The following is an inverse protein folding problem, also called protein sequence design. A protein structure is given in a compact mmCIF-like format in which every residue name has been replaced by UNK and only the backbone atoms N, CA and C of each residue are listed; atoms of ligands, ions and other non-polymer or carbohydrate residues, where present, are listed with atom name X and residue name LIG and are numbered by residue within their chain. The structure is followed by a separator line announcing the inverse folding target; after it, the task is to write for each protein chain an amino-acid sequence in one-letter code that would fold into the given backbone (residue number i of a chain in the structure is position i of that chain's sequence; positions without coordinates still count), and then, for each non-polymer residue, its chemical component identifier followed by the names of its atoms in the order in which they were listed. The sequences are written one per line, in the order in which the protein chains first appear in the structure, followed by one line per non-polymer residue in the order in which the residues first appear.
data_IF_624812803812
#
_entry.id   IF_624812803812
#
_cell.length_a   1.000
_cell.length_b   1.000
_cell.length_c   1.000
_cell.angle_alpha   90.00
_cell.angle_beta   90.00
_cell.angle_gamma   90.00
#
_symmetry.space_group_name_H-M   'P 1'
#
loop_
_entity.id
_entity.type
_entity.pdbx_description
1 polymer ?
#
# COMPACT_ATOMS: atom_id res chain seq x y z
N UNK A 1 -18.45 -15.79 3.86
CA UNK A 1 -17.64 -17.01 3.62
C UNK A 1 -17.53 -17.21 4.76
N UNK A 2 -16.80 -18.84 4.82
CA UNK A 2 -16.21 -19.79 5.87
C UNK A 2 -14.83 -18.64 6.29
N UNK A 3 -14.47 -19.32 7.58
CA UNK A 3 -13.03 -18.85 8.19
C UNK A 3 -11.89 -19.42 7.37
N UNK A 4 -12.17 -20.96 7.39
CA UNK A 4 -11.64 -21.74 6.13
C UNK A 4 -11.00 -20.79 5.09
N UNK A 5 -12.03 -20.97 4.31
CA UNK A 5 -12.03 -20.24 3.18
C UNK A 5 -10.92 -19.26 3.29
N UNK A 6 -11.89 -18.19 3.92
CA UNK A 6 -10.80 -16.50 4.22
C UNK A 6 -9.40 -16.76 4.59
N UNK A 7 -9.01 -17.75 5.30
CA UNK A 7 -7.65 -17.88 5.97
C UNK A 7 -6.71 -18.45 4.25
N UNK A 8 -7.26 -19.16 3.93
CA UNK A 8 -6.62 -20.20 2.49
C UNK A 8 -6.41 -19.18 1.33
N UNK A 9 -6.91 -17.72 1.69
CA UNK A 9 -6.82 -16.91 0.62
C UNK A 9 -5.92 -16.10 0.75
N UNK A 10 -5.61 -15.78 2.39
CA UNK A 10 -5.38 -14.48 2.96
C UNK A 10 -3.69 -14.63 3.54
N UNK A 11 -3.49 -16.24 3.67
CA UNK A 11 -2.41 -16.94 4.43
C UNK A 11 -1.17 -16.07 3.88
N UNK A 12 -0.28 -16.07 4.78
CA UNK A 12 0.88 -15.46 4.78
C UNK A 12 2.21 -16.56 3.82
N UNK A 13 2.63 -16.60 2.90
CA UNK A 13 3.67 -17.54 2.38
C UNK A 13 4.61 -17.59 2.15
N UNK A 14 5.82 -17.51 3.42
CA UNK A 14 6.93 -17.05 3.27
C UNK A 14 7.79 -17.44 1.74
N UNK A 15 7.78 -18.71 1.02
CA UNK A 15 8.04 -18.91 -0.42
C UNK A 15 7.94 -17.51 -1.55
N UNK A 16 6.27 -17.27 -1.23
CA UNK A 16 5.40 -16.71 -2.15
C UNK A 16 6.10 -15.11 -1.31
N UNK A 17 6.49 -14.41 -0.30
CA UNK A 17 7.77 -13.59 0.40
C UNK A 17 8.39 -13.69 -0.52
N UNK A 18 9.47 -14.33 -0.40
CA UNK A 18 10.56 -14.30 -1.15
C UNK A 18 11.10 -14.18 -2.85
N UNK A 19 9.99 -14.90 -3.48
CA UNK A 19 9.66 -15.14 -4.53
C UNK A 19 9.02 -13.20 -5.17
N UNK A 20 8.52 -13.20 -4.66
CA UNK A 20 7.67 -11.30 -4.42
C UNK A 20 8.67 -10.04 -4.27
N UNK A 21 10.11 -10.54 -4.01
CA UNK A 21 10.95 -9.51 -3.72
C UNK A 21 11.56 -9.15 -5.09
N UNK A 22 11.47 -10.41 -6.02
CA UNK A 22 11.25 -9.79 -7.36
C UNK A 22 10.75 -8.46 -7.88
N UNK A 23 9.05 -9.03 -8.00
CA UNK A 23 7.92 -8.20 -8.40
C UNK A 23 8.43 -6.54 -8.03
N UNK A 24 8.69 -6.43 -6.64
CA UNK A 24 9.13 -5.38 -5.94
C UNK A 24 9.43 -4.34 -6.81
N UNK A 25 11.21 -5.15 -7.19
CA UNK A 25 11.98 -4.07 -7.80
C UNK A 25 11.66 -4.06 -9.08
N UNK A 26 10.83 -4.83 -10.04
CA UNK A 26 10.57 -4.79 -11.29
C UNK A 26 9.33 -3.82 -11.27
N UNK A 27 8.75 -3.68 -10.26
CA UNK A 27 7.61 -2.31 -10.11
C UNK A 27 8.33 -0.78 -9.87
N UNK A 28 9.23 -0.96 -9.28
CA UNK A 28 10.00 0.40 -8.93
C UNK A 28 11.00 0.55 -10.09
N UNK A 29 11.67 -0.01 -10.96
CA UNK A 29 12.67 0.04 -12.16
C UNK A 29 11.79 0.50 -13.18
N UNK A 30 10.32 -0.05 -13.29
CA UNK A 30 9.20 0.40 -14.36
C UNK A 30 9.02 1.60 -13.90
N UNK A 31 8.33 2.18 -12.71
CA UNK A 31 8.01 3.24 -12.59
C UNK A 31 9.21 4.27 -12.88
N UNK A 32 10.53 4.02 -12.85
CA UNK A 32 11.56 5.34 -12.96
C UNK A 32 11.66 5.14 -14.19
N UNK A 33 11.29 4.04 -14.86
CA UNK A 33 11.50 4.20 -16.39
C UNK A 33 10.76 4.47 -16.96
N UNK A 34 9.32 5.14 -16.31
CA UNK A 34 8.16 5.95 -16.99
C UNK A 34 8.46 7.75 -17.23
N UNK A 35 8.56 8.10 -18.55
CA UNK A 35 8.81 9.28 -18.53
C UNK A 35 8.19 10.26 -18.04
N UNK A 36 8.96 11.78 -17.64
CA UNK A 36 8.57 12.33 -17.13
C UNK A 36 8.05 13.79 -18.19
N UNK A 37 7.79 14.62 -17.26
CA UNK A 37 7.21 16.30 -18.01
C UNK A 37 7.78 16.71 -17.83
N UNK A 38 8.18 18.27 -18.05
CA UNK A 38 9.18 19.23 -17.64
C UNK A 38 9.47 20.05 -16.42
N UNK A 39 8.18 20.07 -15.97
CA UNK A 39 7.38 20.66 -15.02
C UNK A 39 6.61 20.12 -14.01
N UNK A 40 5.99 20.22 -12.65
CA UNK A 40 5.41 19.57 -11.67
C UNK A 40 4.23 20.16 -12.92
N UNK A 41 4.04 21.63 -12.77
CA UNK A 41 2.41 21.69 -14.00
C UNK A 41 2.60 21.12 -15.34
N UNK A 42 3.33 20.99 -15.76
CA UNK A 42 3.32 19.82 -16.85
C UNK A 42 3.89 18.42 -17.39
N UNK A 43 3.30 18.08 -15.94
CA UNK A 43 4.16 16.60 -15.65
C UNK A 43 3.31 15.58 -17.12
N UNK A 44 3.85 14.30 -17.12
CA UNK A 44 3.26 13.36 -17.68
C UNK A 44 2.11 12.09 -16.75
N UNK A 45 1.37 12.16 -17.30
CA UNK A 45 0.24 10.81 -16.06
C UNK A 45 0.28 9.69 -17.27
N UNK A 46 0.76 8.97 -16.05
CA UNK A 46 0.62 7.08 -17.09
C UNK A 46 -0.63 6.61 -15.69
N UNK A 47 -1.29 6.02 -16.58
CA UNK A 47 -2.08 4.66 -15.71
C UNK A 47 -2.01 3.50 -15.62
N UNK A 48 -1.82 3.19 -14.57
CA UNK A 48 -1.74 1.95 -14.17
C UNK A 48 -3.11 1.00 -13.71
N UNK A 49 -3.70 1.28 -13.18
CA UNK A 49 -5.34 0.57 -13.62
C UNK A 49 -6.52 1.27 -14.21
N UNK A 50 -7.05 0.56 -14.73
CA UNK A 50 -8.57 1.38 -15.44
C UNK A 50 -9.71 0.67 -15.16
N UNK A 51 -11.07 0.88 -14.74
CA UNK A 51 -12.10 -0.42 -14.68
C UNK A 51 -12.93 1.09 -14.23
N UNK A 52 -14.42 0.43 -15.02
CA UNK A 52 -15.53 1.11 -14.98
C UNK A 52 -15.62 2.75 -14.97
N UNK A 53 -14.96 3.35 -15.85
CA UNK A 53 -14.58 5.07 -16.06
C UNK A 53 -13.55 5.66 -14.93
N UNK A 54 -12.89 4.75 -13.93
CA UNK A 54 -11.92 5.43 -13.70
C UNK A 54 -10.78 4.63 -13.92
N UNK A 55 -9.89 6.13 -13.93
CA UNK A 55 -8.02 5.76 -13.76
C UNK A 55 -7.37 6.01 -13.01
N UNK A 56 -6.74 4.79 -12.46
CA UNK A 56 -5.85 5.02 -11.09
C UNK A 56 -4.08 5.09 -12.07
N UNK A 57 -3.36 5.91 -11.31
CA UNK A 57 -1.93 6.48 -12.00
C UNK A 57 -1.18 7.16 -10.71
N UNK A 58 -0.07 7.36 -11.80
CA UNK A 58 0.74 8.35 -11.45
C UNK A 58 1.20 9.99 -12.07
N UNK A 59 1.41 11.15 -11.54
CA UNK A 59 1.71 11.71 -12.64
C UNK A 59 3.81 12.31 -12.23
N UNK A 60 4.47 12.73 -13.03
CA UNK A 60 5.44 12.65 -13.31
C UNK A 60 6.29 14.15 -13.71
N UNK A 61 7.12 14.83 -12.98
CA UNK A 61 7.40 14.94 -12.04
C UNK A 61 6.96 15.15 -10.80
N UNK A 62 6.28 14.72 -9.18
CA UNK A 62 5.97 15.04 -8.21
C UNK A 62 6.75 16.02 -7.77
N UNK A 63 5.87 16.54 -7.03
CA UNK A 63 5.79 17.43 -5.85
C UNK A 63 7.62 17.69 -4.87
N UNK A 64 8.31 16.27 -4.44
CA UNK A 64 9.73 16.07 -4.20
C UNK A 64 10.75 16.81 -5.34
N UNK A 65 10.54 16.84 -6.89
CA UNK A 65 11.38 16.73 -7.25
C UNK A 65 12.02 18.32 -7.45
N UNK A 66 10.68 19.74 -6.87
CA UNK A 66 11.58 21.00 -6.74
C UNK A 66 11.78 21.64 -5.50
N UNK A 67 12.03 20.37 -4.80
CA UNK A 67 12.80 20.39 -3.12
C UNK A 67 14.22 21.00 -3.13
N UNK A 68 14.84 21.38 -2.07
CA UNK A 68 16.19 21.36 -1.81
C UNK A 68 16.71 19.99 -1.62
N UNK A 69 16.34 19.48 -1.26
CA UNK A 69 16.25 17.64 -0.93
C UNK A 69 15.72 16.84 -1.92
N UNK A 70 16.33 16.95 -3.77
CA UNK A 70 15.34 16.85 -4.39
C UNK A 70 15.23 15.08 -4.88
N UNK A 71 13.70 14.97 -4.82
CA UNK A 71 14.06 13.75 -5.22
C UNK A 71 13.48 13.69 -6.44
N UNK A 72 14.35 13.07 -7.61
CA UNK A 72 14.33 13.31 -9.46
C UNK A 72 13.10 12.38 -9.54
N UNK A 73 12.34 11.52 -8.98
CA UNK A 73 11.49 10.09 -8.94
C UNK A 73 10.30 10.01 -8.83
N UNK A 74 10.27 11.12 -7.37
CA UNK A 74 9.08 11.74 -6.94
C UNK A 74 7.87 11.22 -8.01
N UNK A 75 7.05 11.17 -7.65
CA UNK A 75 5.49 10.85 -8.57
C UNK A 75 4.10 11.29 -7.95
N UNK A 76 3.38 11.67 -8.41
CA UNK A 76 2.09 11.91 -8.05
C UNK A 76 0.95 11.33 -8.48
N UNK A 77 0.93 10.33 -7.09
CA UNK A 77 -0.73 9.24 -7.50
C UNK A 77 -1.84 10.24 -7.48
N UNK A 78 -2.96 9.57 -8.61
CA UNK A 78 -3.83 10.21 -8.93
C UNK A 78 -5.09 9.50 -9.10
N UNK A 79 -6.65 9.41 -8.74
CA UNK A 79 -7.85 9.06 -9.68
C UNK A 79 -8.26 9.99 -10.30
N UNK A 80 -8.42 9.84 -11.46
CA UNK A 80 -9.22 10.06 -12.56
C UNK A 80 -10.82 9.07 -12.88
N UNK A 81 -11.75 9.92 -13.11
CA UNK A 81 -13.10 9.65 -13.38
C UNK A 81 -13.36 10.34 -14.33
N UNK A 82 -13.69 9.46 -15.58
CA UNK A 82 -13.94 9.91 -17.15
C UNK A 82 -12.93 11.27 -17.28
N UNK A 83 -11.87 10.94 -17.33
CA UNK A 83 -10.65 12.12 -17.60
C UNK A 83 -10.68 13.52 -16.36
N UNK A 84 -11.73 13.46 -15.61
CA UNK A 84 -11.44 14.64 -14.50
C UNK A 84 -11.09 13.72 -13.26
N UNK A 85 -9.88 14.53 -12.74
CA UNK A 85 -9.36 14.43 -11.19
C UNK A 85 -10.68 14.02 -10.27
N UNK A 86 -10.84 12.98 -9.62
CA UNK A 86 -11.88 11.98 -8.86
C UNK A 86 -12.30 12.77 -7.56
N UNK A 87 -10.96 12.80 -7.01
CA UNK A 87 -10.35 13.69 -5.48
C UNK A 87 -9.62 14.07 -5.43
N UNK A 88 -8.90 15.04 -4.42
CA UNK A 88 -7.78 15.56 -3.89
C UNK A 88 -6.54 14.36 -3.37
N UNK A 89 -5.57 14.67 -3.96
CA UNK A 89 -4.21 13.76 -3.17
C UNK A 89 -4.45 13.60 -1.67
N UNK A 90 -4.60 12.15 -1.56
CA UNK A 90 -4.71 11.66 -0.23
C UNK A 90 -3.47 12.33 0.52
N UNK A 91 -3.69 12.89 2.06
CA UNK A 91 -2.73 12.69 3.10
C UNK A 91 -2.42 11.65 3.48
N UNK A 92 -1.74 10.79 4.92
CA UNK A 92 -1.69 10.13 5.45
C UNK A 92 -3.12 10.08 6.34
N UNK A 93 -3.27 11.54 6.89
CA UNK A 93 -3.84 11.71 7.47
C UNK A 93 -5.89 11.56 6.90
N UNK A 94 -5.78 12.08 5.82
CA UNK A 94 -7.08 11.21 5.16
C UNK A 94 -7.49 10.21 4.88
N UNK A 95 -6.35 9.28 4.67
CA UNK A 95 -6.44 7.34 4.78
C UNK A 95 -7.02 7.23 6.07
N UNK A 96 -6.52 7.85 7.25
CA UNK A 96 -6.35 7.34 8.35
C UNK A 96 -7.83 7.97 8.83
N UNK A 97 -8.47 8.87 8.58
CA UNK A 97 -9.57 9.12 8.65
C UNK A 97 -10.99 8.35 8.06
N UNK A 98 -10.73 7.87 7.09
CA UNK A 98 -11.43 6.69 6.06
C UNK A 98 -11.43 5.76 6.76
N UNK A 99 -10.05 5.03 7.50
CA UNK A 99 -10.02 3.98 8.49
C UNK A 99 -10.87 3.62 9.79
N UNK A 100 -10.91 5.12 10.35
CA UNK A 100 -11.58 5.44 11.02
C UNK A 100 -13.32 5.57 11.02
N UNK A 101 -13.29 6.34 9.86
CA UNK A 101 -14.90 5.91 9.28
C UNK A 101 -15.69 4.27 9.03
N UNK A 102 -14.95 3.75 8.23
CA UNK A 102 -14.84 2.16 7.69
C UNK A 102 -15.17 1.40 9.51
N UNK A 103 -14.38 1.80 10.56
CA UNK A 103 -14.61 0.98 11.55
C UNK A 103 -15.85 1.01 12.02
N UNK A 104 -16.64 2.03 11.87
CA UNK A 104 -17.94 2.11 12.45
C UNK A 104 -19.26 1.69 11.11
N UNK A 105 -18.58 1.14 10.06
CA UNK A 105 -19.48 0.36 9.01
C UNK A 105 -19.51 -1.19 9.17
N UNK A 106 -18.08 -1.93 9.70
CA UNK A 106 -17.68 -2.92 9.39
C UNK A 106 -16.71 -3.82 10.38
N UNK A 107 -16.36 -3.90 11.10
CA UNK A 107 -15.33 -4.84 12.23
C UNK A 107 -14.56 -5.64 10.90
N UNK A 108 -15.06 -6.62 11.02
CA UNK A 108 -14.80 -7.16 9.86
C UNK A 108 -14.53 -7.29 8.27
N UNK A 109 -15.03 -6.26 7.48
CA UNK A 109 -14.38 -5.45 6.39
C UNK A 109 -13.54 -4.72 6.88
N UNK A 110 -12.79 -4.41 7.90
CA UNK A 110 -11.89 -3.61 8.27
C UNK A 110 -10.84 -4.71 8.50
N UNK A 111 -10.88 -5.67 9.04
CA UNK A 111 -10.11 -6.76 9.69
C UNK A 111 -9.88 -7.52 7.98
N UNK A 112 -10.41 -7.39 6.92
CA UNK A 112 -10.37 -8.02 5.78
C UNK A 112 -9.31 -7.01 5.07
N UNK A 113 -10.06 -5.96 5.19
CA UNK A 113 -8.92 -4.77 4.28
C UNK A 113 -7.46 -4.33 5.15
N UNK A 114 -6.98 -5.20 6.24
CA UNK A 114 -6.01 -5.17 7.09
C UNK A 114 -5.12 -6.33 6.24
N UNK A 115 -5.82 -7.11 6.07
CA UNK A 115 -5.33 -8.43 6.08
C UNK A 115 -4.68 -8.14 4.54
N UNK A 116 -5.53 -7.44 3.60
CA UNK A 116 -4.86 -6.53 2.00
C UNK A 116 -3.93 -6.10 1.87
N UNK A 117 -3.56 -4.94 3.30
CA UNK A 117 -2.57 -4.26 3.07
C UNK A 117 -1.50 -4.52 3.50
N UNK A 118 -1.42 -5.81 4.31
CA UNK A 118 -0.39 -6.44 5.13
C UNK A 118 0.00 -7.19 3.76
N UNK A 119 -0.74 -8.08 2.85
CA UNK A 119 -0.07 -8.93 2.05
C UNK A 119 0.32 -7.83 0.65
N UNK A 120 -0.10 -6.99 0.49
CA UNK A 120 0.20 -5.90 -0.89
C UNK A 120 1.69 -5.29 -0.26
N UNK A 121 2.06 -4.67 1.27
CA UNK A 121 2.99 -4.74 1.59
C UNK A 121 4.72 -5.82 1.43
N UNK A 122 3.99 -6.65 1.08
CA UNK A 122 4.91 -7.82 1.08
C UNK A 122 4.82 -8.38 -0.95
N UNK A 123 3.56 -7.79 -1.41
CA UNK A 123 3.82 -8.15 -3.16
C UNK A 123 2.96 -9.17 -3.03
N UNK A 124 2.33 -9.71 -2.55
CA UNK A 124 1.45 -11.12 -2.70
C UNK A 124 0.59 -11.71 -3.40
N UNK A 125 0.04 -10.54 -3.80
CA UNK A 125 -1.28 -10.34 -4.33
C UNK A 125 -0.67 -9.35 -5.76
N UNK A 126 0.32 -9.52 -6.16
CA UNK A 126 0.87 -8.33 -7.73
C UNK A 126 1.06 -9.74 -8.31
N UNK A 127 0.81 -9.37 -9.75
CA UNK A 127 0.82 -10.24 -10.79
C UNK A 127 2.08 -9.29 -11.98
N UNK A 128 2.47 -10.12 -12.67
CA UNK A 128 2.89 -9.22 -13.97
C UNK A 128 1.92 -9.13 -15.14
N UNK A 129 1.45 -7.78 -15.70
CA UNK A 129 0.55 -8.00 -16.91
C UNK A 129 1.26 -6.63 -17.71
N UNK A 130 0.87 -7.24 -19.10
CA UNK A 130 1.74 -6.40 -19.98
C UNK A 130 2.74 -5.57 -19.41
N UNK A 131 3.85 -6.02 -19.13
CA UNK A 131 5.63 -5.39 -18.61
C UNK A 131 5.25 -4.33 -17.75
N UNK A 132 4.24 -4.50 -16.77
CA UNK A 132 3.79 -3.53 -15.50
C UNK A 132 3.62 -4.55 -14.43
N UNK A 133 3.71 -4.50 -13.04
CA UNK A 133 3.48 -4.75 -12.19
C UNK A 133 2.00 -4.48 -11.61
N UNK A 134 0.89 -4.97 -11.87
CA UNK A 134 -0.44 -4.90 -11.35
C UNK A 134 -0.88 -6.03 -10.10
N UNK A 135 -1.59 -4.75 -9.08
CA UNK A 135 -2.10 -5.64 -7.76
C UNK A 135 -3.42 -6.33 -8.25
N UNK A 136 -3.82 -6.90 -8.17
CA UNK A 136 -4.92 -8.02 -7.86
C UNK A 136 -5.18 -8.93 -6.50
N UNK A 137 -6.19 -7.94 -5.78
CA UNK A 137 -6.33 -8.88 -4.24
C UNK A 137 -7.61 -9.87 -4.84
N UNK A 138 -7.60 -10.81 -4.25
CA UNK A 138 -8.69 -11.89 -3.95
C UNK A 138 -9.70 -11.37 -4.22
N UNK A 139 -10.71 -11.62 -5.09
CA UNK A 139 -11.93 -10.67 -6.13
C UNK A 139 -12.80 -11.32 -4.67
N UNK A 140 -12.62 -12.48 -4.56
CA UNK A 140 -13.89 -13.09 -3.16
C UNK A 140 -13.78 -12.06 -1.81
N UNK A 141 -12.28 -11.86 -1.87
CA UNK A 141 -12.22 -11.04 -0.17
C UNK A 141 -12.24 -9.97 -0.46
N UNK A 142 -12.32 -8.91 -1.46
CA UNK A 142 -13.14 -7.81 -1.92
C UNK A 142 -14.62 -7.77 -1.88
N UNK A 143 -15.24 -8.62 -2.85
CA UNK A 143 -16.37 -8.89 -2.92
C UNK A 143 -17.01 -9.01 -1.17
N UNK A 144 -16.21 -9.81 -0.10
CA UNK A 144 -16.66 -9.66 1.17
C UNK A 144 -16.61 -8.05 1.76
N UNK A 145 -15.45 -7.69 1.45
CA UNK A 145 -15.38 -6.62 1.65
C UNK A 145 -16.85 -5.39 1.39
N UNK A 146 -16.97 -5.60 0.18
CA UNK A 146 -18.03 -4.48 -0.41
C UNK A 146 -19.04 -5.00 0.29
N UNK A 147 -19.45 -6.10 0.82
CA UNK A 147 -21.27 -6.17 1.30
C UNK A 147 -21.32 -4.72 2.78
N UNK A 148 -20.81 -4.79 3.33
CA UNK A 148 -20.21 -3.61 4.64
C UNK A 148 -19.89 -2.16 4.04
N UNK A 149 -18.48 -1.46 3.44
CA UNK A 149 -17.91 -1.15 2.96
C UNK A 149 -17.76 -1.01 1.27
N UNK A 150 -18.64 -0.77 0.44
CA UNK A 150 -18.17 -0.32 -1.16
C UNK A 150 -17.77 0.23 -1.28
N UNK A 151 -17.76 1.06 -1.08
CA UNK A 151 -16.65 2.51 -0.97
C UNK A 151 -16.33 3.05 0.18
N UNK A 152 -14.92 3.60 -0.64
CA UNK A 152 -14.10 4.72 0.51
C UNK A 152 -13.39 5.66 -0.13
N UNK A 153 -13.45 6.90 0.28
CA UNK A 153 -12.77 7.96 -0.10
C UNK A 153 -13.28 8.35 -1.13
N UNK A 154 -14.60 8.63 -0.94
CA UNK A 154 -15.68 9.43 -2.67
C UNK A 154 -15.45 8.82 -3.75
N UNK A 155 -14.97 6.92 -3.39
CA UNK A 155 -14.50 6.12 -4.96
C UNK A 155 -15.35 4.73 -4.18
N UNK A 156 -15.09 3.67 -5.41
CA UNK A 156 -15.44 2.04 -5.08
C UNK A 156 -14.13 1.24 -4.23
N UNK A 157 -14.56 0.90 -3.43
CA UNK A 157 -13.19 0.01 -2.95
C UNK A 157 -12.07 -0.45 -3.82
N UNK A 158 -12.45 -0.89 -4.74
CA UNK A 158 -10.91 -1.57 -5.76
C UNK A 158 -10.31 -0.36 -6.30
N UNK A 159 -11.06 0.87 -6.68
CA UNK A 159 -10.48 2.30 -7.01
C UNK A 159 -9.93 2.75 -5.91
N UNK A 160 -10.00 2.85 -4.59
CA UNK A 160 -9.80 3.21 -3.19
C UNK A 160 -7.92 2.15 -3.02
N UNK A 161 -8.12 0.94 -3.64
CA UNK A 161 -7.70 -0.36 -3.35
C UNK A 161 -6.07 -0.21 -3.85
N UNK A 162 -6.77 0.08 -5.24
CA UNK A 162 -5.53 0.89 -6.25
C UNK A 162 -4.93 1.73 -5.97
N UNK A 163 -5.59 2.89 -6.00
CA UNK A 163 -5.10 4.50 -5.35
C UNK A 163 -3.96 4.00 -4.08
N UNK A 164 -4.18 3.30 -3.12
CA UNK A 164 -3.07 3.09 -1.93
C UNK A 164 -1.82 2.27 -2.43
N UNK A 165 -2.38 1.29 -3.67
CA UNK A 165 -1.26 0.96 -4.53
C UNK A 165 -0.48 1.81 -5.07
N UNK A 166 -1.02 2.62 -5.93
CA UNK A 166 0.13 3.80 -6.18
C UNK A 166 0.57 4.52 -5.65
N UNK A 167 0.00 5.37 -4.27
CA UNK A 167 0.88 5.44 -3.33
C UNK A 167 1.83 5.00 -2.93
N UNK A 168 1.76 3.34 -2.74
CA UNK A 168 2.68 3.01 -1.83
C UNK A 168 4.15 2.93 -2.97
N UNK A 169 3.56 2.34 -4.24
CA UNK A 169 4.42 2.39 -5.31
C UNK A 169 5.55 3.65 -5.41
N UNK A 170 4.98 4.92 -5.17
CA UNK A 170 5.80 6.44 -4.85
C UNK A 170 6.35 6.42 -3.87
N UNK A 171 5.97 5.57 -2.38
CA UNK A 171 7.09 5.58 -1.74
C UNK A 171 8.39 4.42 -1.84
N UNK A 172 8.10 3.34 -2.49
CA UNK A 172 9.30 2.57 -2.76
C UNK A 172 9.74 3.58 -3.91
N UNK A 173 9.86 3.32 -4.45
CA UNK A 173 11.12 4.66 -5.57
C UNK A 173 11.40 5.77 -4.86
N UNK A 174 10.74 6.43 -3.71
CA UNK A 174 11.04 7.90 -2.70
C UNK A 174 12.16 7.32 -2.31
N UNK A 175 12.14 6.01 -1.37
CA UNK A 175 12.90 5.57 -0.58
C UNK A 175 14.26 4.83 -1.52
N UNK A 176 14.06 3.84 -2.54
CA UNK A 176 15.18 3.51 -3.76
C UNK A 176 16.05 4.97 -4.07
N UNK A 177 15.13 5.72 -4.77
CA UNK A 177 16.35 7.04 -5.42
C UNK A 177 16.87 7.65 -4.09
N UNK A 178 16.22 8.11 -2.87
CA UNK A 178 16.88 8.85 -1.69
C UNK A 178 18.11 7.82 -1.62
N UNK A 179 18.02 6.21 -1.09
CA UNK A 179 18.66 5.40 -0.86
C UNK A 179 20.52 5.27 -1.94
N UNK A 180 19.95 5.74 -3.02
CA UNK A 180 21.03 5.77 -4.15
C UNK A 180 21.91 7.08 -3.86
N UNK A 181 21.13 8.09 -3.89
CA UNK A 181 21.61 9.45 -3.90
C UNK A 181 22.46 9.76 -2.85
N UNK A 182 22.34 9.04 -1.18
CA UNK A 182 22.73 9.14 -0.19
C UNK A 182 23.95 7.30 -0.04
N UNK A 183 24.16 7.13 -1.17
CA UNK A 183 24.94 5.98 -0.73
C UNK A 183 24.38 4.82 -0.23
N UNK A 184 23.43 4.64 0.28
CA UNK A 184 22.86 3.72 1.84
C UNK A 184 21.76 2.97 0.97
N UNK A 185 21.59 1.92 0.57
CA UNK A 185 20.80 0.65 0.39
C UNK A 185 19.58 1.26 1.27
N UNK A 186 18.20 1.10 -0.09
CA UNK A 186 17.09 1.21 1.15
C UNK A 186 16.63 -0.08 1.92
N UNK A 187 16.30 -0.05 3.38
CA UNK A 187 16.26 -1.23 4.02
C UNK A 187 14.99 -2.01 3.52
N UNK A 188 14.75 -2.92 3.79
CA UNK A 188 13.41 -4.33 3.11
C UNK A 188 12.14 -3.29 3.93
N UNK A 189 12.27 -3.60 4.53
CA UNK A 189 11.55 -2.54 5.48
C UNK A 189 11.09 -1.18 5.58
N UNK A 190 11.35 -0.49 4.13
CA UNK A 190 11.15 0.78 4.21
C UNK A 190 9.78 0.86 2.70
N UNK A 191 9.30 2.14 2.49
CA UNK A 191 8.40 2.47 1.12
C UNK A 191 7.31 1.55 1.41
N UNK A 192 6.96 1.13 0.36
CA UNK A 192 5.45 0.50 0.85
C UNK A 192 5.38 -0.57 2.36
N UNK A 193 6.31 -0.97 2.97
CA UNK A 193 6.29 -2.00 3.61
C UNK A 193 5.83 -0.97 5.08
N UNK A 194 6.42 0.10 5.21
CA UNK A 194 6.32 0.76 6.32
C UNK A 194 4.96 1.19 6.05
N UNK A 195 4.13 1.89 4.91
CA UNK A 195 3.24 2.55 4.70
C UNK A 195 2.05 2.01 5.00
N UNK A 196 1.88 0.91 3.98
CA UNK A 196 0.91 -0.38 4.00
C UNK A 196 1.12 -0.61 5.89
N UNK A 197 1.82 -1.04 6.11
CA UNK A 197 1.68 -2.24 7.43
C UNK A 197 1.58 -0.71 8.53
N UNK A 198 1.35 0.24 8.42
CA UNK A 198 1.11 1.30 9.11
C UNK A 198 -0.17 1.64 9.03
N UNK A 199 -0.61 1.54 7.90
CA UNK A 199 -2.33 1.36 7.67
C UNK A 199 -2.78 0.42 8.19
N UNK A 200 -2.48 -0.84 8.33
CA UNK A 200 -2.67 -2.20 9.18
C UNK A 200 -2.69 -2.10 10.65
N UNK A 201 -1.75 -1.37 11.28
CA UNK A 201 -1.48 -1.23 12.45
C UNK A 201 -2.69 -0.38 13.22
N UNK A 202 -3.04 1.33 12.21
CA UNK A 202 -4.04 1.78 12.55
C UNK A 202 -5.39 0.90 12.50
N UNK A 203 -5.38 0.19 11.77
CA UNK A 203 -6.44 -0.85 12.04
C UNK A 203 -6.70 -2.07 13.18
N UNK A 204 -5.58 -2.04 13.38
CA UNK A 204 -5.39 -2.99 14.94
C UNK A 204 -5.64 -2.65 16.02
N UNK A 205 -5.41 -1.57 16.47
CA UNK A 205 -5.79 -0.40 17.05
C UNK A 205 -7.44 0.20 17.33
N UNK A 206 -7.94 0.13 16.05
CA UNK A 206 -9.40 0.90 15.46
C UNK A 206 -10.45 -0.46 16.11
N UNK A 207 -9.54 -1.81 15.85
CA UNK A 207 -9.93 -2.91 16.39
C UNK A 207 -9.63 -3.36 17.60
N UNK A 208 -9.47 -3.02 18.60
CA UNK A 208 -8.74 -2.97 19.90
C UNK A 208 -7.90 -4.09 19.81
N UNK A 209 -7.33 -4.41 18.96
CA UNK A 209 -6.22 -5.43 18.98
C UNK A 209 -4.67 -5.27 19.42
N UNK A 210 -4.40 -3.84 19.29
CA UNK A 210 -3.15 -3.01 19.31
C UNK A 210 -3.19 -2.12 20.13
N UNK A 211 -1.96 -1.86 21.03
CA UNK A 211 -2.26 -0.75 22.35
C UNK A 211 -1.95 0.93 21.22
N UNK A 212 -2.86 1.56 21.19
CA UNK A 212 -2.85 3.40 20.98
C UNK A 212 -0.98 3.81 21.23
N UNK A 213 -0.87 3.34 22.40
CA UNK A 213 0.44 4.33 22.67
C UNK A 213 1.57 3.86 21.87
N UNK A 214 1.95 2.48 21.93
CA UNK A 214 2.52 1.33 21.23
C UNK A 214 2.97 2.24 19.50
N UNK A 215 1.19 2.28 19.02
CA UNK A 215 0.72 2.77 17.78
C UNK A 215 1.62 4.34 17.52
N UNK A 216 1.00 5.18 18.46
CA UNK A 216 1.53 6.70 18.57
C UNK A 216 3.21 6.82 18.70
N UNK A 217 3.90 5.70 20.07
CA UNK A 217 4.68 5.81 19.79
C UNK A 217 6.03 6.09 18.30
N UNK A 218 5.21 4.73 17.91
CA UNK A 218 6.26 4.50 16.40
C UNK A 218 5.97 5.77 15.44
N UNK A 219 5.04 6.74 15.74
CA UNK A 219 5.38 8.30 15.36
C UNK A 219 6.46 9.03 15.55
N UNK A 220 6.79 9.09 17.32
CA UNK A 220 6.87 10.05 18.09
C UNK A 220 8.98 9.80 17.68
N UNK A 221 8.99 8.58 17.23
CA UNK A 221 10.68 7.95 16.69
C UNK A 221 11.34 8.82 16.01
N UNK A 222 10.37 9.85 15.39
CA UNK A 222 10.64 10.92 14.24
C UNK A 222 10.60 9.84 12.77
N UNK A 223 10.05 8.67 13.11
CA UNK A 223 9.80 7.78 11.55
C UNK A 223 8.80 8.61 10.90
N UNK A 224 7.65 9.02 11.14
CA UNK A 224 6.48 9.33 10.04
C UNK A 224 5.37 8.37 9.82
N UNK A 225 5.94 6.85 10.51
CA UNK A 225 5.06 5.80 10.09
C UNK A 225 5.20 4.96 11.44
N UNK A 226 4.52 4.06 11.58
CA UNK A 226 4.32 3.05 12.55
C UNK A 226 3.75 1.89 12.50
N UNK A 227 4.85 1.14 11.38
CA UNK A 227 4.59 -0.12 10.77
C UNK A 227 4.24 -1.42 11.56
N UNK A 228 3.33 -2.58 11.67
CA UNK A 228 3.00 -3.66 12.10
C UNK A 228 4.60 -4.67 11.41
N UNK A 229 5.51 -5.04 12.45
CA UNK A 229 6.18 -6.07 11.82
C UNK A 229 5.18 -7.20 11.50
N UNK A 230 6.06 -8.30 10.67
CA UNK A 230 5.25 -9.87 10.49
C UNK A 230 4.73 -9.99 11.68
N UNK A 231 5.25 -10.18 12.65
CA UNK A 231 5.08 -11.42 13.85
C UNK A 231 3.83 -10.49 14.54
N UNK A 232 3.70 -9.58 14.72
CA UNK A 232 2.66 -8.41 15.00
C UNK A 232 1.38 -8.51 14.08
N UNK A 233 1.60 -8.58 12.95
CA UNK A 233 0.23 -8.95 11.72
C UNK A 233 0.13 -9.83 11.91
N UNK A 234 1.03 -11.21 11.99
CA UNK A 234 -0.05 -12.45 12.60
C UNK A 234 -0.32 -12.58 14.03
N UNK A 235 -0.08 -12.10 14.89
CA UNK A 235 -1.10 -11.57 16.30
C UNK A 235 -2.29 -10.81 15.73
N UNK A 236 -1.95 -9.75 15.74
CA UNK A 236 -3.51 -9.33 15.44
C UNK A 236 -3.83 -9.30 14.38
N UNK A 237 -3.81 -10.26 12.94
CA UNK A 237 -4.94 -10.58 12.05
C UNK A 237 -4.53 -12.20 12.19
N UNK A 238 -4.97 -13.26 12.53
CA UNK A 238 -4.94 -14.54 12.71
C UNK A 238 -5.82 -15.00 10.71
N UNK A 239 -6.52 -14.19 10.68
CA UNK A 239 -6.66 -14.73 9.15
C UNK A 239 -5.31 -14.80 8.23
N UNK A 240 -3.89 -14.09 8.21
CA UNK A 240 -2.77 -14.41 7.69
C UNK A 240 -2.34 -15.38 8.22
N UNK A 241 -2.09 -16.19 9.03
CA UNK A 241 -1.78 -17.70 9.18
C UNK A 241 -1.24 -17.41 10.68
N UNK A 242 -0.48 -18.65 11.18
CA UNK A 242 -0.12 -19.23 12.57
C UNK A 242 1.17 -18.24 12.48
N UNK A 243 1.57 -17.73 13.95
CA UNK A 243 2.88 -17.54 14.49
C UNK A 243 3.85 -18.45 14.86
N UNK A 244 4.70 -18.10 13.46
CA UNK A 244 5.86 -19.09 13.97
C UNK A 244 7.35 -18.13 13.50
N UNK A 245 8.12 -18.29 14.72
CA UNK A 245 8.91 -17.45 15.45
C UNK A 245 10.42 -17.21 14.37
N UNK A 246 10.12 -16.50 13.00
CA UNK A 246 10.66 -16.77 11.74
C UNK A 246 10.46 -15.49 11.32
N UNK A 247 11.66 -14.22 10.75
CA UNK A 247 11.48 -13.29 10.11
C UNK A 247 12.04 -13.49 8.75
N UNK A 248 10.54 -13.55 7.97
CA UNK A 248 10.52 -13.85 6.44
C UNK A 248 11.41 -12.80 5.81
N UNK A 249 12.02 -11.45 6.17
CA UNK A 249 12.98 -10.67 5.66
C UNK A 249 14.25 -11.15 6.22
N UNK A 250 14.78 -11.88 7.17
CA UNK A 250 16.04 -12.19 7.08
C UNK A 250 16.86 -12.73 5.95
N UNK A 251 17.99 -12.57 6.16
CA UNK A 251 18.81 -13.30 4.87
C UNK A 251 19.13 -14.34 5.31
N UNK A 252 19.12 -15.65 4.69
CA UNK A 252 19.76 -16.81 4.92
C UNK A 252 21.15 -16.31 5.04
#
# INVERSE_FOLDING_TARGET
MTKGKLNALLKLDKAQIKAAKALRIKSIEGAIALPRGPSQEKMKFHVLWSMGGYDVGIGKPGKETERKDSNPNDMWPYIKKGGRFAVESASFLAISREMQHMKNKSRHALELLACLFVRSSYMLDHVERNGHIAYEPPAEILAEIKKDIPAAYGVPMEVFLQYLEAIALNEDVKYRTKGELRGKPYGPGSGRMNNLSSCAHLIAVLLERADLVDYAYGYSQMRGVSPLTFKRALEHFPLLGEIKNEDPLAKD
#
